data_IF_251506020844
#
_entry.id   IF_251506020844
#
_cell.length_a   1.000
_cell.length_b   1.000
_cell.length_c   1.000
_cell.angle_alpha   90.00
_cell.angle_beta   90.00
_cell.angle_gamma   90.00
#
_symmetry.space_group_name_H-M   'P 1'
#
loop_
_entity.id
_entity.type
_entity.pdbx_description
1 polymer ?
#
# COMPACT_ATOMS: atom_id res chain seq x y z
N UNK A 1 7.52 -17.10 43.92
CA UNK A 1 7.42 -16.13 42.66
C UNK A 1 7.50 -15.95 41.25
N UNK A 2 5.86 -16.96 40.76
CA UNK A 2 5.75 -17.86 39.72
C UNK A 2 6.39 -17.31 38.62
N UNK A 3 7.05 -18.09 37.38
CA UNK A 3 7.83 -17.28 36.32
C UNK A 3 6.41 -17.04 35.48
N UNK A 4 6.40 -15.79 35.62
CA UNK A 4 5.33 -15.08 34.44
C UNK A 4 6.23 -15.50 32.58
N UNK A 5 5.83 -16.63 32.16
CA UNK A 5 6.19 -16.67 30.62
C UNK A 5 6.21 -15.58 29.76
N UNK A 6 7.01 -15.01 29.37
CA UNK A 6 7.88 -14.29 28.31
C UNK A 6 6.59 -13.75 27.30
N UNK A 7 6.20 -12.60 26.98
CA UNK A 7 5.31 -12.77 25.87
C UNK A 7 5.73 -12.88 24.42
N UNK A 8 5.24 -13.60 23.76
CA UNK A 8 5.62 -14.03 22.53
C UNK A 8 5.14 -13.38 20.73
N UNK A 9 6.08 -12.51 20.29
CA UNK A 9 5.84 -12.25 19.43
C UNK A 9 6.40 -12.38 18.30
N UNK A 10 5.14 -13.00 17.04
CA UNK A 10 5.57 -13.74 16.04
C UNK A 10 5.71 -12.19 15.12
N UNK A 11 6.87 -12.64 13.95
CA UNK A 11 6.77 -11.86 12.84
C UNK A 11 6.59 -12.23 11.61
N UNK A 12 5.87 -12.19 10.91
CA UNK A 12 5.30 -12.75 9.83
C UNK A 12 5.74 -12.21 8.69
N UNK A 13 6.40 -10.52 8.79
CA UNK A 13 6.19 -9.70 7.52
C UNK A 13 7.74 -10.24 7.26
N UNK A 14 8.06 -9.84 6.26
CA UNK A 14 9.75 -10.14 5.74
C UNK A 14 9.63 -9.08 5.79
N UNK A 15 9.70 -7.82 5.69
CA UNK A 15 10.49 -6.35 5.31
C UNK A 15 10.66 -6.16 7.05
N UNK A 16 9.79 -6.61 8.06
CA UNK A 16 9.83 -6.02 9.13
C UNK A 16 11.37 -6.75 9.28
N UNK A 17 11.48 -8.14 9.40
CA UNK A 17 12.68 -8.77 9.64
C UNK A 17 13.79 -7.97 8.71
N UNK A 18 13.75 -7.86 7.96
CA UNK A 18 14.79 -7.25 7.15
C UNK A 18 15.42 -5.44 7.52
N UNK A 19 14.34 -4.68 7.56
CA UNK A 19 14.80 -3.43 7.33
C UNK A 19 13.90 -3.20 9.01
N UNK A 20 13.36 -3.70 9.78
CA UNK A 20 12.85 -3.37 11.14
C UNK A 20 13.48 -3.85 12.41
N UNK A 21 14.98 -4.00 12.01
CA UNK A 21 15.90 -4.42 13.26
C UNK A 21 15.49 -3.59 14.53
N UNK A 22 15.44 -2.54 14.67
CA UNK A 22 15.65 -1.02 15.23
C UNK A 22 14.22 -1.68 16.63
N UNK A 23 13.52 -1.99 15.97
CA UNK A 23 11.81 -2.26 16.25
C UNK A 23 11.76 -3.69 17.24
N UNK A 24 12.09 -4.25 16.33
CA UNK A 24 12.49 -6.29 16.96
C UNK A 24 13.57 -6.25 18.24
N UNK A 25 14.81 -4.89 18.17
CA UNK A 25 15.16 -4.88 18.90
C UNK A 25 14.83 -4.54 20.54
N UNK A 26 13.82 -3.11 20.63
CA UNK A 26 13.08 -2.79 21.21
C UNK A 26 12.40 -3.80 21.97
N UNK A 27 11.43 -4.55 21.13
CA UNK A 27 10.60 -5.37 22.01
C UNK A 27 11.88 -6.79 22.66
N UNK A 28 12.57 -6.96 21.98
CA UNK A 28 13.50 -7.70 22.80
C UNK A 28 14.17 -7.86 23.94
N UNK A 29 14.22 -5.99 24.34
CA UNK A 29 14.84 -5.74 25.23
C UNK A 29 13.24 -5.46 26.24
N UNK A 30 12.16 -5.36 26.02
CA UNK A 30 11.06 -5.18 26.79
C UNK A 30 10.84 -6.80 27.74
N UNK A 31 11.83 -7.75 27.43
CA UNK A 31 11.74 -9.00 27.80
C UNK A 31 10.49 -10.04 27.03
N UNK A 32 10.47 -9.51 25.45
CA UNK A 32 9.24 -10.15 25.21
C UNK A 32 10.44 -10.97 24.41
N UNK A 33 10.15 -12.24 23.61
CA UNK A 33 10.88 -13.37 23.21
C UNK A 33 10.18 -12.88 21.62
N UNK A 34 10.96 -12.50 20.02
CA UNK A 34 10.68 -12.41 18.91
C UNK A 34 11.26 -13.20 18.08
N UNK A 35 9.87 -13.88 17.47
CA UNK A 35 10.61 -14.74 16.50
C UNK A 35 10.35 -14.32 15.01
N UNK A 36 10.89 -14.46 14.13
CA UNK A 36 10.87 -13.25 12.71
C UNK A 36 10.88 -15.54 11.95
N UNK A 37 8.86 -15.35 11.09
CA UNK A 37 9.07 -16.42 10.44
C UNK A 37 8.60 -16.13 9.14
N UNK A 38 9.74 -15.93 8.80
CA UNK A 38 9.95 -15.76 7.20
C UNK A 38 10.35 -17.07 6.46
N UNK A 39 9.37 -17.16 5.33
CA UNK A 39 9.08 -18.18 4.51
C UNK A 39 8.25 -19.15 4.74
N UNK A 40 7.40 -19.37 3.98
CA UNK A 40 5.87 -19.99 3.68
C UNK A 40 6.34 -20.76 3.79
N UNK A 41 6.86 -21.99 4.76
CA UNK A 41 7.44 -23.50 4.59
C UNK A 41 5.97 -24.46 5.24
N UNK A 42 5.38 -24.30 4.22
CA UNK A 42 4.24 -25.42 4.04
C UNK A 42 3.17 -25.15 5.63
N UNK A 43 4.09 -24.82 6.20
CA UNK A 43 3.16 -24.43 7.76
C UNK A 43 1.77 -23.63 7.64
N UNK A 44 0.41 -23.57 7.90
CA UNK A 44 -0.63 -22.70 8.02
C UNK A 44 -0.10 -21.79 9.11
N UNK A 45 -1.05 -20.53 8.55
CA UNK A 45 -1.33 -19.00 9.72
C UNK A 45 -0.94 -19.48 11.25
N UNK A 46 -2.56 -20.33 10.88
CA UNK A 46 -2.28 -20.93 12.24
C UNK A 46 -1.22 -21.82 13.04
N UNK A 47 -0.87 -22.22 12.45
CA UNK A 47 0.48 -23.48 12.81
C UNK A 47 1.66 -22.19 13.53
N UNK A 48 1.67 -21.04 12.62
CA UNK A 48 2.65 -20.48 13.15
C UNK A 48 2.63 -19.39 14.10
N UNK A 49 1.42 -19.06 14.96
CA UNK A 49 0.50 -18.22 15.24
C UNK A 49 -0.26 -18.69 16.90
N UNK A 50 0.09 -19.83 16.65
CA UNK A 50 -1.09 -20.69 17.60
C UNK A 50 -0.54 -20.22 19.41
N UNK A 51 0.80 -20.14 19.51
CA UNK A 51 1.04 -20.16 20.76
C UNK A 51 1.82 -18.32 20.72
N UNK A 52 1.54 -17.20 19.78
CA UNK A 52 2.30 -15.81 19.94
C UNK A 52 0.75 -15.03 20.41
N UNK A 53 1.53 -14.18 21.08
CA UNK A 53 0.80 -13.12 22.41
C UNK A 53 0.52 -12.37 20.97
N UNK A 54 1.67 -11.97 20.07
CA UNK A 54 0.84 -10.62 19.61
C UNK A 54 1.64 -11.22 17.88
N UNK A 55 1.11 -10.78 16.80
CA UNK A 55 2.16 -10.78 15.62
C UNK A 55 2.27 -9.49 14.99
N UNK A 56 3.52 -9.02 14.16
CA UNK A 56 3.65 -8.18 13.54
C UNK A 56 4.03 -8.94 11.94
N UNK A 57 2.53 -8.22 11.32
CA UNK A 57 1.55 -8.77 10.33
C UNK A 57 2.28 -8.24 9.40
N UNK A 58 2.23 -9.22 7.89
CA UNK A 58 1.93 -8.49 6.74
C UNK A 58 0.83 -8.26 5.96
N UNK A 59 0.58 -9.35 4.57
CA UNK A 59 -0.36 -9.25 4.08
C UNK A 59 -1.71 -10.51 4.36
N UNK A 60 -1.40 -10.77 5.33
CA UNK A 60 -2.09 -12.38 5.43
C UNK A 60 -3.43 -12.02 6.01
N UNK A 61 -4.62 -13.10 5.89
CA UNK A 61 -5.88 -12.59 5.90
C UNK A 61 -6.08 -13.25 7.44
N UNK A 62 -6.53 -12.31 7.98
CA UNK A 62 -7.14 -12.42 9.67
C UNK A 62 -8.69 -12.20 9.25
N UNK A 63 -8.97 -13.71 9.18
CA UNK A 63 -10.83 -13.74 9.16
C UNK A 63 -11.10 -14.13 10.39
N UNK A 64 -12.69 -14.25 10.73
CA UNK A 64 -13.50 -14.72 11.93
C UNK A 64 -12.57 -16.07 12.55
N UNK A 65 -13.16 -16.63 11.30
CA UNK A 65 -12.42 -18.45 11.70
C UNK A 65 -10.93 -18.74 11.87
N UNK A 66 -9.73 -17.46 11.41
CA UNK A 66 -8.82 -17.56 12.00
C UNK A 66 -8.30 -17.20 13.34
N UNK A 67 -9.17 -15.84 13.18
CA UNK A 67 -9.33 -15.33 14.38
C UNK A 67 -9.43 -15.86 15.97
N UNK A 68 -10.79 -16.77 15.70
CA UNK A 68 -11.11 -17.56 17.02
C UNK A 68 -10.27 -18.66 17.34
N UNK A 69 -9.50 -19.42 16.31
CA UNK A 69 -8.51 -20.19 16.89
C UNK A 69 -7.47 -19.72 17.19
N UNK A 70 -6.84 -18.65 16.87
CA UNK A 70 -5.88 -17.85 17.90
C UNK A 70 -6.00 -17.30 19.18
N UNK A 71 -6.51 -18.25 20.17
CA UNK A 71 -6.99 -18.06 21.29
C UNK A 71 -5.89 -17.20 21.94
N UNK A 72 -4.60 -17.23 22.06
CA UNK A 72 -3.58 -16.62 22.98
C UNK A 72 -2.70 -14.83 22.08
N UNK A 73 -3.71 -14.82 20.97
CA UNK A 73 -3.43 -13.95 19.98
C UNK A 73 -4.17 -12.67 21.08
N UNK A 74 -3.23 -11.18 21.62
CA UNK A 74 -3.59 -9.97 21.94
C UNK A 74 -3.90 -9.06 21.14
N UNK A 75 -2.97 -8.51 20.05
CA UNK A 75 -2.39 -8.04 19.17
C UNK A 75 -2.54 -8.53 17.78
N UNK A 76 -2.26 -7.60 16.45
CA UNK A 76 -2.00 -7.59 15.46
C UNK A 76 -1.53 -6.14 14.74
N UNK A 77 -0.52 -6.04 14.78
CA UNK A 77 0.27 -5.10 14.26
C UNK A 77 1.13 -5.26 12.60
N UNK A 78 0.54 -4.11 11.90
CA UNK A 78 0.33 -4.24 10.67
C UNK A 78 1.90 -3.79 9.91
N UNK A 79 2.46 -4.28 9.79
CA UNK A 79 4.01 -3.64 9.16
C UNK A 79 3.41 -2.68 7.74
N UNK A 80 2.78 -1.88 8.06
CA UNK A 80 2.37 -1.03 6.97
C UNK A 80 1.06 -0.07 7.11
N UNK A 81 0.26 0.34 6.07
CA UNK A 81 -0.88 1.49 6.43
C UNK A 81 -2.20 0.36 5.80
N UNK A 82 -1.80 -0.03 5.21
CA UNK A 82 -3.17 -1.44 5.06
C UNK A 82 -3.72 -2.00 5.58
N UNK A 83 -4.84 -2.33 6.41
CA UNK A 83 -5.40 -3.48 7.14
C UNK A 83 -7.00 -4.59 6.32
N UNK A 84 -7.09 -3.98 5.56
CA UNK A 84 -8.60 -4.12 4.80
C UNK A 84 -8.34 -5.72 4.86
N UNK A 85 -7.37 -7.13 4.99
CA UNK A 85 -7.43 -8.79 5.49
C UNK A 85 -7.63 -8.81 7.05
N UNK A 86 -7.60 -8.03 7.72
CA UNK A 86 -8.37 -8.24 9.09
C UNK A 86 -9.54 -7.89 8.77
N UNK A 87 -10.57 -8.79 9.65
CA UNK A 87 -12.16 -8.96 10.15
C UNK A 87 -11.73 -7.86 11.42
N UNK A 88 -12.31 -6.33 11.27
CA UNK A 88 -11.88 -5.82 12.71
C UNK A 88 -13.24 -6.06 13.60
N UNK A 89 -14.28 -6.40 12.71
CA UNK A 89 -15.39 -6.75 13.79
C UNK A 89 -15.15 -7.92 14.70
N UNK A 90 -14.62 -9.08 13.91
CA UNK A 90 -14.37 -10.09 14.96
C UNK A 90 -13.13 -9.80 15.73
N UNK A 91 -11.84 -9.05 15.52
CA UNK A 91 -10.63 -8.80 15.96
C UNK A 91 -11.20 -8.14 17.49
N UNK A 92 -11.87 -7.12 17.27
CA UNK A 92 -12.93 -6.20 18.19
C UNK A 92 -13.36 -7.07 19.29
N UNK A 93 -14.45 -8.30 18.93
CA UNK A 93 -15.58 -8.91 19.85
C UNK A 93 -14.68 -9.96 20.69
N UNK A 94 -13.09 -10.35 20.49
CA UNK A 94 -12.17 -11.40 20.46
C UNK A 94 -11.27 -10.58 21.78
N UNK A 95 -11.53 -9.12 21.87
CA UNK A 95 -10.25 -8.85 22.40
C UNK A 95 -8.41 -8.51 21.43
N UNK A 96 -9.00 -8.43 20.43
CA UNK A 96 -7.57 -8.32 20.00
C UNK A 96 -7.26 -7.06 19.19
N UNK A 97 -6.21 -6.41 19.71
CA UNK A 97 -6.11 -4.95 19.40
C UNK A 97 -5.30 -5.03 17.92
N UNK A 98 -5.41 -4.24 16.95
CA UNK A 98 -5.08 -3.87 15.92
C UNK A 98 -4.55 -2.75 15.61
N UNK A 99 -3.50 -2.33 14.58
CA UNK A 99 -2.60 -1.49 14.84
C UNK A 99 -1.91 -1.35 13.84
N UNK A 100 -2.05 0.02 13.23
CA UNK A 100 -1.17 -0.21 12.08
C UNK A 100 -0.06 1.44 12.29
N UNK A 101 0.61 1.24 11.06
CA UNK A 101 1.46 2.48 10.79
C UNK A 101 1.16 3.99 9.99
N UNK A 102 0.21 4.48 10.14
CA UNK A 102 -0.35 5.30 9.35
C UNK A 102 0.40 6.33 8.56
N UNK A 103 1.20 6.91 9.21
CA UNK A 103 2.47 7.74 8.82
C UNK A 103 3.66 6.99 7.34
N UNK A 104 3.50 5.64 7.63
CA UNK A 104 4.66 5.44 6.99
C UNK A 104 4.56 5.06 5.53
N UNK A 105 5.34 5.73 4.76
CA UNK A 105 5.68 5.59 3.35
C UNK A 105 5.08 6.39 2.42
N UNK A 106 4.12 7.48 2.93
CA UNK A 106 3.69 8.31 1.40
C UNK A 106 4.57 8.60 0.56
N UNK A 107 5.74 9.14 1.32
CA UNK A 107 7.08 9.48 0.15
C UNK A 107 7.25 8.14 -0.78
N UNK A 108 7.91 6.74 -0.28
CA UNK A 108 8.18 6.02 -1.11
C UNK A 108 7.51 5.24 -2.01
N UNK A 109 5.84 5.36 -1.80
CA UNK A 109 4.70 5.29 -2.55
C UNK A 109 4.56 6.07 -3.42
N UNK A 110 5.28 7.28 -3.11
CA UNK A 110 5.14 8.45 -4.41
C UNK A 110 5.92 8.36 -5.63
N UNK A 111 7.07 8.01 -4.66
CA UNK A 111 8.18 7.14 -5.50
C UNK A 111 8.22 6.13 -6.51
N UNK A 112 7.47 5.21 -6.37
CA UNK A 112 7.24 4.30 -6.71
C UNK A 112 5.75 4.31 -7.99
N UNK A 113 4.94 4.96 -7.45
CA UNK A 113 3.87 5.59 -8.72
C UNK A 113 4.44 6.33 -9.70
N UNK A 114 5.40 7.12 -9.44
CA UNK A 114 6.37 8.11 -10.39
C UNK A 114 7.67 7.06 -11.24
N UNK A 115 8.30 6.34 -10.89
CA UNK A 115 8.67 5.30 -11.11
C UNK A 115 8.36 4.13 -12.10
N UNK A 116 7.04 3.78 -12.14
CA UNK A 116 5.80 3.27 -12.66
C UNK A 116 5.23 3.74 -14.02
N UNK A 117 4.70 5.28 -13.93
CA UNK A 117 4.72 5.89 -14.78
C UNK A 117 5.62 6.28 -15.90
N UNK A 118 6.90 6.83 -15.14
CA UNK A 118 7.78 6.78 -16.35
C UNK A 118 8.15 5.72 -17.16
N UNK A 119 8.62 4.68 -16.62
CA UNK A 119 8.42 2.91 -16.93
C UNK A 119 7.57 2.75 -18.02
N UNK A 120 6.20 3.04 -17.94
CA UNK A 120 5.30 2.99 -18.72
C UNK A 120 5.08 3.95 -20.11
N UNK A 121 5.71 5.10 -19.86
CA UNK A 121 5.26 6.01 -20.78
C UNK A 121 6.53 6.23 -21.55
N UNK A 122 7.79 5.74 -21.05
CA UNK A 122 9.01 5.33 -21.98
C UNK A 122 9.40 4.08 -21.93
N UNK A 123 8.54 3.20 -21.85
CA UNK A 123 9.15 1.62 -22.30
C UNK A 123 9.75 1.47 -21.98
N UNK A 124 10.32 1.70 -20.32
CA UNK A 124 11.65 0.95 -20.26
C UNK A 124 11.97 -0.39 -19.90
N UNK A 125 10.52 -1.32 -19.55
CA UNK A 125 10.71 -2.70 -19.57
C UNK A 125 11.66 -3.14 -20.41
N UNK A 126 10.88 -2.99 -22.05
CA UNK A 126 10.74 -3.26 -23.38
C UNK A 126 12.35 -2.96 -23.54
N UNK A 127 12.49 -1.33 -23.64
CA UNK A 127 13.78 -1.30 -24.13
C UNK A 127 14.88 -1.82 -23.27
N UNK A 128 14.89 -2.12 -21.64
CA UNK A 128 15.69 -2.46 -21.00
C UNK A 128 15.97 -4.01 -21.64
N UNK A 129 14.78 -5.21 -21.80
CA UNK A 129 15.55 -6.38 -22.28
C UNK A 129 16.14 -6.36 -23.85
N UNK A 130 15.35 -5.40 -24.76
CA UNK A 130 16.27 -5.50 -26.08
C UNK A 130 18.06 -5.10 -25.53
N UNK A 131 17.87 -4.17 -24.82
CA UNK A 131 19.37 -4.13 -25.09
C UNK A 131 20.40 -5.03 -23.83
N UNK A 132 19.72 -5.86 -23.21
CA UNK A 132 19.97 -6.57 -22.41
C UNK A 132 20.79 -8.17 -23.61
N UNK A 133 19.65 -8.32 -24.65
CA UNK A 133 19.84 -8.98 -25.75
C UNK A 133 20.85 -8.29 -26.91
N UNK A 134 21.48 -7.30 -26.61
CA UNK A 134 22.52 -6.35 -27.43
C UNK A 134 22.02 -5.51 -29.11
N UNK A 135 20.62 -5.52 -28.25
CA UNK A 135 20.18 -4.95 -29.59
C UNK A 135 19.42 -3.69 -29.22
N UNK A 136 20.02 -2.37 -30.19
CA UNK A 136 19.67 -1.30 -30.09
C UNK A 136 18.55 -0.81 -30.82
N UNK A 137 16.92 -1.00 -29.90
CA UNK A 137 15.77 -0.46 -30.90
C UNK A 137 15.26 0.54 -29.94
N UNK A 138 15.56 2.21 -30.51
CA UNK A 138 15.22 3.21 -29.76
C UNK A 138 13.12 2.82 -29.91
N UNK A 139 12.47 2.81 -28.55
CA UNK A 139 11.08 2.86 -28.69
C UNK A 139 10.69 4.63 -28.74
N UNK A 140 9.96 4.49 -29.41
CA UNK A 140 8.47 5.66 -29.11
C UNK A 140 7.86 5.26 -28.03
N UNK A 141 8.34 6.63 -27.07
CA UNK A 141 6.97 6.84 -26.03
C UNK A 141 6.93 8.16 -25.60
N UNK A 142 6.06 8.25 -24.47
CA UNK A 142 5.83 9.55 -24.37
C UNK A 142 5.90 10.56 -23.06
N UNK A 143 5.94 11.78 -23.51
CA UNK A 143 6.87 12.24 -22.26
C UNK A 143 5.28 12.96 -21.51
N UNK A 144 5.92 12.77 -19.63
CA UNK A 144 4.92 13.23 -18.38
C UNK A 144 5.28 14.81 -18.44
N UNK A 145 6.31 15.77 -18.63
CA UNK A 145 6.12 16.86 -18.81
C UNK A 145 4.74 17.31 -19.70
N UNK A 146 4.21 18.49 -18.77
CA UNK A 146 3.03 19.07 -19.79
C UNK A 146 1.69 18.11 -19.93
N UNK A 147 1.63 16.65 -18.92
CA UNK A 147 0.50 16.21 -19.41
C UNK A 147 -0.23 15.95 -17.74
N UNK A 148 -1.89 15.67 -18.05
CA UNK A 148 -2.39 15.80 -16.91
C UNK A 148 -2.55 14.42 -15.68
N UNK A 149 -2.11 14.29 -14.78
CA UNK A 149 -2.52 13.29 -13.37
C UNK A 149 -3.57 13.48 -12.75
N UNK A 150 -3.99 12.76 -12.74
CA UNK A 150 -5.47 12.23 -12.09
C UNK A 150 -4.95 11.38 -11.01
N UNK A 151 -5.41 12.21 -9.52
CA UNK A 151 -5.26 11.30 -8.14
C UNK A 151 -6.54 11.13 -8.10
N UNK A 152 -7.04 9.75 -7.42
CA UNK A 152 -8.02 9.38 -7.22
C UNK A 152 -7.62 9.04 -5.13
N UNK A 153 -7.92 9.67 -4.76
CA UNK A 153 -8.02 9.27 -2.93
C UNK A 153 -6.24 10.52 -2.80
N UNK A 154 -6.94 11.56 -2.49
CA UNK A 154 -6.04 13.18 -1.94
C UNK A 154 -5.46 12.68 -0.45
N UNK A 155 -4.87 11.76 -0.42
CA UNK A 155 -4.74 11.42 1.20
C UNK A 155 -3.38 12.06 1.21
N UNK A 156 -2.66 11.50 2.11
CA UNK A 156 -1.23 11.69 2.17
C UNK A 156 -0.13 10.86 1.09
N UNK A 157 -0.45 10.19 0.46
CA UNK A 157 0.02 9.34 -0.39
C UNK A 157 -0.13 9.96 -1.84
N UNK A 158 -1.62 10.12 -2.08
CA UNK A 158 -1.90 11.19 -3.00
C UNK A 158 -1.38 12.98 -2.65
N UNK A 159 -1.06 14.03 -2.21
CA UNK A 159 -0.65 14.89 -1.61
C UNK A 159 0.99 14.58 -2.18
N UNK A 160 1.82 13.27 -1.45
CA UNK A 160 2.95 13.03 -1.78
C UNK A 160 3.26 12.99 -3.42
N UNK A 161 2.33 12.35 -4.09
CA UNK A 161 2.30 12.34 -5.46
C UNK A 161 2.00 13.50 -6.42
N UNK A 162 1.31 14.36 -5.95
CA UNK A 162 0.76 15.83 -6.48
C UNK A 162 2.23 16.67 -6.28
N UNK A 163 2.72 16.70 -4.98
CA UNK A 163 3.99 17.41 -4.98
C UNK A 163 4.94 16.97 -6.09
N UNK A 164 5.09 15.39 -6.48
CA UNK A 164 6.08 15.15 -7.98
C UNK A 164 5.56 15.69 -8.76
N UNK A 165 4.54 15.54 -9.07
CA UNK A 165 3.89 15.77 -10.27
C UNK A 165 4.35 17.64 -10.78
N UNK A 166 3.74 18.41 -9.89
CA UNK A 166 4.10 20.16 -9.96
C UNK A 166 5.63 19.77 -10.52
N UNK A 167 6.87 19.19 -9.79
CA UNK A 167 7.81 19.29 -10.03
C UNK A 167 8.05 18.52 -11.42
N UNK A 168 7.35 17.67 -12.32
CA UNK A 168 7.64 17.26 -13.33
C UNK A 168 6.81 17.89 -14.61
N UNK A 169 6.14 19.12 -13.72
CA UNK A 169 5.35 19.84 -14.61
C UNK A 169 3.93 20.18 -15.01
N UNK A 170 3.44 18.52 -14.65
CA UNK A 170 2.19 18.11 -14.61
C UNK A 170 0.80 19.10 -14.33
N UNK A 171 -0.62 18.94 -14.90
CA UNK A 171 -1.21 19.08 -13.99
C UNK A 171 -2.01 18.21 -13.27
N UNK A 172 -2.43 18.51 -12.26
CA UNK A 172 -2.97 17.35 -11.52
C UNK A 172 -4.60 17.89 -11.13
N UNK A 173 -5.19 17.14 -11.48
CA UNK A 173 -6.54 16.91 -10.78
C UNK A 173 -6.65 15.88 -10.06
N UNK A 174 -7.76 16.27 -9.14
CA UNK A 174 -7.63 15.43 -7.78
C UNK A 174 -9.21 14.42 -7.68
N UNK A 175 -9.56 13.69 -7.50
CA UNK A 175 -11.05 13.31 -6.83
C UNK A 175 -10.78 12.70 -5.10
N UNK A 176 -11.69 12.74 -4.12
CA UNK A 176 -11.79 12.55 -3.06
C UNK A 176 -13.26 12.65 -2.22
N UNK A 177 -13.74 11.56 -1.41
CA UNK A 177 -14.95 11.96 -0.78
C UNK A 177 -14.46 12.80 -0.08
N UNK A 178 -13.80 13.04 0.68
CA UNK A 178 -13.27 14.56 1.73
C UNK A 178 -12.56 15.04 1.27
N UNK A 179 -12.92 16.33 0.40
CA UNK A 179 -11.95 17.55 0.48
C UNK A 179 -11.08 18.08 1.57
N UNK A 180 -10.35 17.34 2.45
CA UNK A 180 -9.56 18.24 2.99
C UNK A 180 -8.52 19.40 2.82
N UNK A 181 -8.59 20.50 3.24
CA UNK A 181 -7.97 21.83 3.42
C UNK A 181 -6.23 21.80 2.83
N UNK A 182 -5.71 20.62 3.56
CA UNK A 182 -4.36 20.16 3.51
C UNK A 182 -4.17 20.04 2.26
N UNK A 183 -4.99 18.99 1.63
CA UNK A 183 -5.05 18.68 -0.27
C UNK A 183 -5.22 19.92 -1.20
N UNK A 184 -6.18 20.70 -0.56
CA UNK A 184 -6.68 22.03 -1.26
C UNK A 184 -5.42 22.67 -1.94
N UNK A 185 -4.82 22.80 -0.42
CA UNK A 185 -3.63 24.21 0.02
C UNK A 185 -2.28 23.75 -0.83
N UNK A 186 -2.22 22.33 -1.67
CA UNK A 186 -1.26 21.63 -2.54
C UNK A 186 -1.25 22.20 -3.97
N UNK A 187 -2.44 22.07 -4.42
CA UNK A 187 -2.27 23.04 -5.58
C UNK A 187 -3.34 21.89 -6.22
N UNK A 188 -3.83 21.26 -6.02
CA UNK A 188 -4.84 20.21 -7.03
C UNK A 188 -5.86 20.80 -6.98
N UNK A 189 -6.11 20.70 -8.51
CA UNK A 189 -7.92 20.59 -8.71
C UNK A 189 -8.82 19.56 -8.38
N UNK A 190 -9.99 19.66 -7.46
CA UNK A 190 -10.79 18.66 -7.87
C UNK A 190 -11.75 18.78 -8.32
N UNK A 191 -11.91 17.97 -8.76
CA UNK A 191 -13.29 17.86 -10.18
C UNK A 191 -14.13 16.08 -9.91
N UNK A 192 -14.91 15.66 -10.47
CA UNK A 192 -15.87 14.95 -10.28
C UNK A 192 -15.18 13.35 -10.87
N UNK A 193 -14.98 12.43 -10.13
CA UNK A 193 -14.32 10.85 -10.77
C UNK A 193 -14.18 11.06 -12.63
N UNK A 194 -15.78 10.93 -13.48
CA UNK A 194 -16.07 11.28 -14.61
C UNK A 194 -14.95 12.25 -14.67
N UNK A 195 -14.76 13.30 -14.83
CA UNK A 195 -14.09 14.75 -15.44
C UNK A 195 -13.00 14.26 -14.80
N UNK A 196 -12.23 13.63 -14.22
CA UNK A 196 -11.17 13.35 -13.84
C UNK A 196 -10.54 12.11 -15.00
N UNK A 197 -10.88 10.88 -14.98
CA UNK A 197 -10.75 9.99 -16.18
C UNK A 197 -10.79 10.41 -17.62
N UNK A 198 -11.49 11.11 -17.70
CA UNK A 198 -12.08 11.75 -19.33
C UNK A 198 -10.55 12.63 -19.68
N UNK A 199 -9.91 13.82 -18.46
CA UNK A 199 -9.41 14.35 -18.55
C UNK A 199 -7.77 14.38 -18.18
N UNK A 200 -7.57 13.20 -17.95
CA UNK A 200 -6.35 12.55 -17.10
C UNK A 200 -5.58 11.71 -18.50
N UNK A 201 -4.44 11.96 -18.83
CA UNK A 201 -3.11 11.05 -19.07
C UNK A 201 -2.71 10.12 -18.44
N UNK A 202 -2.38 10.14 -17.30
CA UNK A 202 -1.94 9.22 -16.11
C UNK A 202 -3.31 9.11 -15.10
N UNK A 203 -3.60 8.48 -14.52
CA UNK A 203 -4.54 8.06 -13.31
C UNK A 203 -3.49 7.36 -12.13
N UNK A 204 -3.51 7.60 -11.13
CA UNK A 204 -3.11 7.09 -10.03
C UNK A 204 -4.29 6.57 -8.81
N UNK A 205 -4.32 5.23 -8.42
CA UNK A 205 -5.91 4.71 -7.36
C UNK A 205 -5.08 5.00 -6.62
N UNK A 206 -5.35 5.54 -4.89
CA UNK A 206 -4.62 5.54 -3.75
C UNK A 206 -5.55 6.08 -2.70
N UNK A 207 -6.75 5.26 -3.28
CA UNK A 207 -7.95 4.66 -1.67
C UNK A 207 -7.46 3.63 -1.23
N UNK A 208 -8.36 3.75 0.15
CA UNK A 208 -8.02 2.30 0.94
C UNK A 208 -9.50 1.20 0.23
N UNK A 209 -8.76 0.11 0.12
CA UNK A 209 -9.89 -1.16 -0.38
C UNK A 209 -11.29 -1.23 0.97
N UNK A 210 -12.04 -0.97 0.55
CA UNK A 210 -13.87 -1.34 1.04
C UNK A 210 -14.79 -1.79 0.24
N UNK A 211 -15.80 -1.74 0.70
CA UNK A 211 -17.04 -2.03 0.11
C UNK A 211 -17.57 -0.88 -0.95
N UNK A 212 -17.47 0.46 -1.20
CA UNK A 212 -17.17 1.29 -1.94
C UNK A 212 -15.89 1.38 -3.22
N UNK A 213 -15.06 1.26 -2.58
CA UNK A 213 -13.92 1.04 -3.99
C UNK A 213 -13.62 -0.08 -3.96
N UNK A 214 -14.33 -1.82 -4.10
CA UNK A 214 -14.19 -2.87 -4.79
C UNK A 214 -14.63 -2.65 -6.47
N UNK A 215 -13.98 -2.68 -7.01
CA UNK A 215 -14.66 -2.31 -8.83
C UNK A 215 -14.86 -1.30 -8.94
N UNK A 216 -14.27 0.19 -7.92
CA UNK A 216 -14.51 1.39 -8.79
C UNK A 216 -13.93 1.69 -10.32
N UNK A 217 -12.99 0.96 -10.42
CA UNK A 217 -12.98 1.46 -11.78
C UNK A 217 -12.88 0.20 -12.52
N UNK A 218 -14.49 0.10 -13.10
CA UNK A 218 -14.39 -1.27 -14.15
C UNK A 218 -14.98 -0.82 -15.30
N UNK A 219 -15.19 -1.34 -15.94
CA UNK A 219 -15.40 -1.54 -17.16
C UNK A 219 -15.96 -0.11 -18.24
N UNK A 220 -17.18 0.39 -16.77
CA UNK A 220 -17.41 2.11 -17.48
C UNK A 220 -16.47 2.97 -17.15
N UNK A 221 -15.50 3.08 -16.37
CA UNK A 221 -14.89 4.08 -15.97
C UNK A 221 -13.63 3.76 -16.85
N UNK A 222 -13.17 2.67 -17.33
CA UNK A 222 -12.00 2.41 -18.32
C UNK A 222 -12.33 3.22 -19.11
N UNK A 223 -13.99 3.13 -19.96
CA UNK A 223 -14.01 3.69 -21.15
C UNK A 223 -14.37 4.83 -21.31
N UNK A 224 -14.00 5.57 -19.95
CA UNK A 224 -14.38 7.16 -19.56
C UNK A 224 -12.79 7.58 -19.87
N UNK A 225 -11.77 6.76 -19.58
CA UNK A 225 -10.24 6.93 -19.80
C UNK A 225 -9.38 7.82 -20.94
N UNK A 226 -9.27 7.98 -21.33
CA UNK A 226 -8.23 8.68 -22.87
C UNK A 226 -7.75 6.85 -23.33
N UNK A 227 -7.80 6.23 -24.71
CA UNK A 227 -7.61 5.58 -24.66
C UNK A 227 -5.75 5.22 -25.12
N UNK A 228 -5.38 6.50 -24.63
CA UNK A 228 -3.50 6.63 -24.94
C UNK A 228 -3.15 6.66 -22.99
N UNK A 229 -4.07 6.67 -21.87
CA UNK A 229 -4.18 7.03 -20.37
C UNK A 229 -3.57 5.78 -19.72
N UNK A 230 -2.69 6.23 -18.92
CA UNK A 230 -1.94 4.88 -17.91
C UNK A 230 -2.94 5.14 -16.83
N UNK A 231 -2.85 4.14 -16.24
CA UNK A 231 -3.86 3.40 -14.87
C UNK A 231 -2.43 3.13 -14.01
N UNK A 232 -2.50 3.44 -12.92
CA UNK A 232 -1.25 2.75 -11.92
C UNK A 232 -2.54 2.92 -10.55
N UNK A 233 -1.90 1.82 -10.18
CA UNK A 233 -2.28 1.17 -8.97
C UNK A 233 -1.63 0.92 -8.06
N UNK A 234 -1.35 0.70 -6.72
CA UNK A 234 0.01 0.70 -6.03
C UNK A 234 -0.04 0.12 -4.33
#
# INVERSE_FOLDING_TARGET
>A
MEGRRRGLVCVTSHLCCVCGKDALQRLKQAGVDVVCITGRSGKSLLDLLNEADAVIASTETYSRDVLERLTRLRAIVRWGVGYDSIDLEAATELGIVVAFTPEFIPEAVADLVFGLMIALARKLIDTTLSMREGKWEPKVGVSVWGKTLGIIGCGRIGMAIAKRAFGFGMKVLGYDIVRKQEAISTGIEFVSLDELLMASDFVSINVPLTDSTIGMIGERELKLMKPTAFLINT
#
